data_IF_951802601883
#
_entry.id   IF_951802601883
#
_cell.length_a   1.000
_cell.length_b   1.000
_cell.length_c   1.000
_cell.angle_alpha   90.00
_cell.angle_beta   90.00
_cell.angle_gamma   90.00
#
_symmetry.space_group_name_H-M   'P 1'
#
loop_
_entity.id
_entity.type
_entity.pdbx_description
1 polymer ?
#
# COMPACT_ATOMS: atom_id res chain seq x y z
N UNK A 1 -12.69 2.28 -24.68
CA UNK A 1 -11.16 1.73 -24.72
C UNK A 1 -10.74 3.38 -24.26
N UNK A 2 -9.74 4.03 -23.43
CA UNK A 2 -9.28 5.22 -23.24
C UNK A 2 -8.99 5.26 -21.96
N UNK A 3 -8.24 5.02 -21.27
CA UNK A 3 -6.75 5.62 -20.34
C UNK A 3 -7.76 6.34 -19.56
N UNK A 4 -8.25 5.91 -18.30
CA UNK A 4 -7.85 6.87 -17.04
C UNK A 4 -6.11 6.45 -16.59
N UNK A 5 -5.41 7.07 -17.35
CA UNK A 5 -3.95 7.38 -16.09
C UNK A 5 -4.13 6.68 -14.88
N UNK A 6 -3.13 5.50 -14.60
CA UNK A 6 -3.66 5.43 -13.27
C UNK A 6 -3.41 6.85 -12.18
N UNK A 7 -4.34 7.68 -11.48
CA UNK A 7 -3.91 8.72 -10.01
C UNK A 7 -3.14 8.24 -9.25
N UNK A 8 -2.99 7.56 -9.18
CA UNK A 8 -2.72 6.76 -7.80
C UNK A 8 -1.70 5.74 -8.14
N UNK A 9 -0.23 5.57 -8.04
CA UNK A 9 0.32 4.42 -8.41
C UNK A 9 1.04 4.01 -6.89
N UNK A 10 1.08 2.48 -7.31
CA UNK A 10 1.91 1.80 -6.12
C UNK A 10 2.84 0.61 -5.95
N UNK A 11 4.19 1.12 -5.44
CA UNK A 11 5.14 -0.25 -5.57
C UNK A 11 5.68 -0.42 -3.97
N UNK A 12 5.62 -1.64 -3.85
CA UNK A 12 5.88 -2.61 -5.30
C UNK A 12 4.43 -2.79 -5.51
N UNK A 13 4.51 -3.82 -6.29
CA UNK A 13 3.34 -4.91 -7.01
C UNK A 13 2.50 -5.85 -5.98
N UNK A 14 4.14 -6.48 -5.73
CA UNK A 14 3.87 -7.56 -5.01
C UNK A 14 4.60 -7.14 -3.67
N UNK A 15 3.81 -7.57 -2.58
CA UNK A 15 4.26 -7.36 -1.03
C UNK A 15 4.99 -8.69 -0.56
N UNK A 16 6.37 -8.32 -0.13
CA UNK A 16 6.89 -9.14 0.33
C UNK A 16 7.18 -9.32 1.90
N UNK A 17 6.63 -10.07 2.50
CA UNK A 17 6.80 -10.04 3.97
C UNK A 17 8.19 -10.73 4.40
N UNK A 18 9.19 -10.45 5.07
CA UNK A 18 10.40 -11.14 5.74
C UNK A 18 9.75 -11.93 7.09
N UNK A 19 9.36 -12.73 6.80
CA UNK A 19 9.24 -14.19 8.02
C UNK A 19 10.11 -13.98 8.80
N UNK A 20 10.01 -14.25 10.39
CA UNK A 20 11.21 -14.83 11.41
C UNK A 20 10.00 -14.93 12.16
N UNK A 21 10.12 -16.52 12.88
CA UNK A 21 9.31 -17.05 13.82
C UNK A 21 9.42 -16.31 14.90
N UNK A 22 7.80 -15.51 15.60
CA UNK A 22 7.49 -15.50 16.68
C UNK A 22 7.56 -13.84 16.75
N UNK A 23 8.22 -13.11 15.24
CA UNK A 23 8.56 -11.80 15.21
C UNK A 23 7.26 -10.91 14.55
N UNK A 24 6.81 -9.88 14.54
CA UNK A 24 5.80 -9.03 13.62
C UNK A 24 6.54 -8.83 12.41
N UNK A 25 6.20 -9.01 11.13
CA UNK A 25 6.76 -9.65 9.62
C UNK A 25 6.08 -7.78 9.48
N UNK A 26 7.32 -6.41 8.44
CA UNK A 26 7.10 -5.73 8.50
C UNK A 26 7.20 -5.67 6.81
N UNK A 27 5.91 -4.46 5.97
CA UNK A 27 6.74 -4.25 4.59
C UNK A 27 6.11 -3.24 4.48
N UNK A 28 7.10 -1.86 3.94
CA UNK A 28 6.00 -0.82 3.01
C UNK A 28 5.59 -1.00 1.60
N UNK A 29 4.60 -0.32 1.92
CA UNK A 29 3.98 0.11 0.35
C UNK A 29 4.07 1.57 0.13
N UNK A 30 4.71 1.82 -1.43
CA UNK A 30 4.74 3.50 -1.18
C UNK A 30 3.40 3.69 -2.44
N UNK A 31 2.75 4.72 -1.88
CA UNK A 31 1.31 5.25 -2.98
C UNK A 31 1.95 6.73 -3.20
N UNK A 32 2.41 6.82 -4.51
CA UNK A 32 2.56 7.84 -5.27
C UNK A 32 0.84 8.47 -6.00
N UNK A 33 1.08 9.96 -5.39
CA UNK A 33 0.42 10.48 -6.54
C UNK A 33 0.12 11.26 -7.81
N UNK A 34 0.24 10.84 -8.67
CA UNK A 34 0.63 11.48 -9.61
C UNK A 34 0.22 12.62 -10.41
N UNK A 35 -1.54 12.93 -9.92
CA UNK A 35 -1.56 14.01 -9.91
C UNK A 35 -1.39 15.33 -9.48
N UNK A 36 -1.73 16.60 -9.84
CA UNK A 36 -1.61 18.14 -8.98
C UNK A 36 -2.82 18.07 -7.64
N UNK A 37 -3.84 17.04 -7.69
CA UNK A 37 -4.92 17.48 -6.80
C UNK A 37 -4.97 16.42 -5.65
N UNK A 38 -5.36 16.67 -4.76
CA UNK A 38 -5.68 15.61 -3.64
C UNK A 38 -5.85 14.31 -4.25
N UNK A 39 -5.80 13.08 -3.96
CA UNK A 39 -6.04 12.28 -3.88
C UNK A 39 -6.36 10.92 -2.86
N UNK A 40 -7.78 11.07 -2.73
CA UNK A 40 -8.49 9.95 -1.53
C UNK A 40 -8.15 8.15 -2.36
N UNK A 41 -7.44 7.17 -1.31
CA UNK A 41 -7.80 5.87 -1.22
C UNK A 41 -8.14 5.03 -0.61
N UNK A 42 -8.60 4.05 -0.32
CA UNK A 42 -8.97 2.94 0.58
C UNK A 42 -8.02 1.38 -0.12
N UNK A 43 -7.33 0.77 1.39
CA UNK A 43 -7.45 -0.10 1.16
C UNK A 43 -8.59 -1.45 1.40
N UNK A 44 -8.84 -2.42 0.43
CA UNK A 44 -9.36 -3.33 0.12
C UNK A 44 -8.92 -4.63 0.63
N UNK A 45 -9.43 -5.24 1.35
CA UNK A 45 -9.19 -6.64 1.65
C UNK A 45 -7.91 -7.51 1.74
N UNK A 46 -7.36 -7.51 2.99
CA UNK A 46 -6.74 -8.15 3.07
C UNK A 46 -7.75 -9.85 3.59
N UNK A 47 -7.28 -11.11 3.10
CA UNK A 47 -7.96 -12.21 3.55
C UNK A 47 -8.40 -12.21 5.16
N UNK A 48 -7.70 -11.83 5.70
CA UNK A 48 -7.50 -11.92 7.66
C UNK A 48 -7.16 -10.65 8.02
N UNK A 49 -8.37 -9.74 8.33
CA UNK A 49 -8.12 -8.37 8.42
C UNK A 49 -7.79 -8.19 10.33
N UNK A 50 -7.67 -9.52 11.34
CA UNK A 50 -7.49 -9.44 12.49
C UNK A 50 -5.83 -9.47 12.58
N UNK A 51 -5.17 -9.91 11.17
CA UNK A 51 -3.58 -10.33 11.45
C UNK A 51 -2.35 -9.22 10.31
N UNK A 52 -3.13 -8.08 10.23
CA UNK A 52 -2.58 -7.17 9.80
C UNK A 52 -3.21 -5.31 10.24
N UNK A 53 -1.63 -5.21 10.21
CA UNK A 53 -2.13 -3.54 11.06
C UNK A 53 -0.78 -2.99 9.51
N UNK A 54 -1.99 -1.76 9.52
CA UNK A 54 -1.84 -0.55 8.26
C UNK A 54 -0.89 0.99 8.78
N UNK A 55 0.22 1.33 9.07
CA UNK A 55 0.75 2.04 9.30
C UNK A 55 0.98 3.09 8.05
N UNK A 56 0.26 4.43 8.71
CA UNK A 56 0.54 5.67 7.60
C UNK A 56 1.84 6.12 7.85
N UNK A 57 2.83 6.00 6.75
CA UNK A 57 4.31 6.83 7.09
C UNK A 57 4.11 8.15 6.62
N UNK A 58 5.18 8.72 7.64
CA UNK A 58 5.69 10.05 7.42
C UNK A 58 6.04 10.52 5.70
N UNK A 59 5.81 11.25 4.99
CA UNK A 59 6.34 11.60 3.61
C UNK A 59 7.44 12.00 3.88
N UNK A 60 8.96 11.49 4.10
CA UNK A 60 9.99 11.71 3.80
C UNK A 60 10.64 12.57 2.81
#
# INVERSE_FOLDING_TARGET
MGGSGTLISIYPEDLTFLFELDKRCYCNLKVVNNSEHHAAFKVHGLPFHDQYFLKLGEKV
#
